data_IF_746121272907
#
_entry.id   IF_746121272907
#
_cell.length_a   1.000
_cell.length_b   1.000
_cell.length_c   1.000
_cell.angle_alpha   90.00
_cell.angle_beta   90.00
_cell.angle_gamma   90.00
#
_symmetry.space_group_name_H-M   'P 1'
#
loop_
_entity.id
_entity.type
_entity.pdbx_description
1 polymer ?
#
# COMPACT_ATOMS: atom_id res chain seq x y z
N UNK A 1 -49.60 13.17 39.68
CA UNK A 1 -47.66 13.24 40.10
C UNK A 1 -47.35 11.83 39.22
N UNK A 2 -46.67 12.24 38.06
CA UNK A 2 -45.20 12.34 38.31
C UNK A 2 -44.89 10.34 37.97
N UNK A 3 -44.02 9.72 37.01
CA UNK A 3 -43.12 10.75 36.26
C UNK A 3 -42.05 9.83 35.27
N UNK A 4 -41.74 9.96 34.41
CA UNK A 4 -41.11 9.61 33.39
C UNK A 4 -40.42 9.15 33.85
N UNK A 5 -39.12 8.04 32.92
CA UNK A 5 -37.68 7.62 32.67
C UNK A 5 -37.08 6.35 32.71
N UNK A 6 -36.58 5.42 31.42
CA UNK A 6 -36.18 6.21 30.65
C UNK A 6 -35.43 4.95 29.79
N UNK A 7 -36.23 4.46 28.50
CA UNK A 7 -35.48 3.97 27.33
C UNK A 7 -33.99 4.26 27.80
N UNK A 8 -33.05 3.14 27.93
CA UNK A 8 -31.71 3.29 27.64
C UNK A 8 -31.56 3.24 26.43
N UNK A 9 -30.92 4.07 25.74
CA UNK A 9 -30.20 4.21 24.19
C UNK A 9 -28.96 3.55 24.23
N UNK A 10 -29.38 2.08 23.52
CA UNK A 10 -28.18 1.24 23.15
C UNK A 10 -27.21 2.09 22.20
N UNK A 11 -25.98 2.19 22.59
CA UNK A 11 -25.04 3.28 21.78
C UNK A 11 -24.54 2.10 20.90
N UNK A 12 -25.20 2.47 19.75
CA UNK A 12 -24.35 1.53 18.18
C UNK A 12 -23.06 1.84 18.34
N UNK A 13 -22.19 1.64 19.15
CA UNK A 13 -20.39 1.51 19.04
C UNK A 13 -20.02 0.33 17.93
N UNK A 14 -20.58 -1.13 18.30
CA UNK A 14 -19.94 -2.02 17.73
C UNK A 14 -20.54 -2.20 16.69
N UNK A 15 -19.61 -1.64 15.48
CA UNK A 15 -19.65 -1.80 14.13
C UNK A 15 -18.46 -2.20 13.71
N UNK A 16 -17.26 -1.13 14.10
CA UNK A 16 -16.11 -0.66 13.30
C UNK A 16 -14.36 -1.50 14.08
N UNK A 17 -14.78 -2.18 15.37
CA UNK A 17 -13.46 -2.51 15.70
C UNK A 17 -13.54 -3.86 16.43
N UNK A 18 -12.71 -5.12 15.58
CA UNK A 18 -12.32 -5.86 15.92
C UNK A 18 -11.28 -7.00 15.01
N UNK A 19 -9.62 -6.89 14.84
CA UNK A 19 -9.21 -7.58 14.04
C UNK A 19 -9.40 -8.52 14.80
N UNK A 20 -10.06 -9.37 14.30
CA UNK A 20 -10.24 -11.07 14.53
C UNK A 20 -9.19 -11.66 15.02
N UNK A 21 -9.31 -12.56 15.99
CA UNK A 21 -7.99 -13.94 16.50
C UNK A 21 -7.45 -14.61 15.18
N UNK A 22 -7.89 -14.40 14.39
CA UNK A 22 -7.67 -15.41 13.23
C UNK A 22 -6.54 -14.14 11.99
N UNK A 23 -6.77 -13.26 12.43
CA UNK A 23 -5.66 -11.84 11.86
C UNK A 23 -4.65 -11.86 12.59
N UNK A 24 -4.87 -11.84 13.62
CA UNK A 24 -3.41 -11.78 14.96
C UNK A 24 -2.52 -13.34 14.69
N UNK A 25 -3.07 -14.68 14.35
CA UNK A 25 -2.54 -15.51 14.26
C UNK A 25 -1.66 -15.50 13.05
N UNK A 26 -2.25 -14.99 12.05
CA UNK A 26 -1.49 -15.01 10.46
C UNK A 26 -0.35 -13.80 10.90
N UNK A 27 -0.56 -12.47 11.27
CA UNK A 27 0.60 -11.64 11.72
C UNK A 27 1.50 -11.94 11.99
N UNK A 28 1.26 -13.01 13.21
CA UNK A 28 2.40 -13.51 14.15
C UNK A 28 2.63 -14.92 13.50
N UNK A 29 2.17 -15.53 12.46
CA UNK A 29 3.17 -16.80 11.86
C UNK A 29 3.88 -15.93 10.70
N UNK A 30 3.51 -14.53 9.93
CA UNK A 30 4.22 -13.95 9.10
C UNK A 30 5.41 -13.28 9.37
N UNK A 31 5.00 -12.75 10.67
CA UNK A 31 6.27 -12.15 11.48
C UNK A 31 7.40 -13.06 11.81
N UNK A 32 7.23 -14.57 12.46
CA UNK A 32 7.76 -15.42 12.52
C UNK A 32 8.62 -15.61 11.28
N UNK A 33 8.10 -16.07 10.12
CA UNK A 33 8.76 -17.03 9.05
C UNK A 33 9.93 -15.52 9.07
N UNK A 34 9.38 -14.11 8.95
CA UNK A 34 10.25 -13.12 8.43
C UNK A 34 11.59 -13.07 9.25
N UNK A 35 11.39 -13.09 10.42
CA UNK A 35 12.29 -13.14 11.56
C UNK A 35 13.46 -14.11 10.49
N UNK A 36 12.83 -15.46 11.02
CA UNK A 36 13.62 -16.78 10.64
C UNK A 36 14.54 -16.60 9.22
N UNK A 37 14.11 -16.03 8.07
CA UNK A 37 14.75 -15.89 7.03
C UNK A 37 14.97 -14.52 6.83
N UNK A 38 15.86 -13.89 7.59
CA UNK A 38 16.61 -12.55 7.89
C UNK A 38 16.14 -11.81 6.78
N UNK A 39 14.61 -11.52 7.00
CA UNK A 39 14.16 -10.78 5.88
C UNK A 39 12.88 -9.76 6.58
N UNK A 40 13.10 -9.45 7.97
CA UNK A 40 12.63 -8.42 9.41
C UNK A 40 13.25 -8.39 10.26
N UNK A 41 12.66 -7.83 11.32
CA UNK A 41 13.53 -8.07 12.77
C UNK A 41 13.41 -9.41 13.35
N UNK A 42 14.32 -9.64 14.30
CA UNK A 42 14.24 -10.90 15.20
C UNK A 42 13.02 -10.69 16.10
N UNK A 43 12.40 -11.67 15.94
CA UNK A 43 11.10 -11.84 17.06
C UNK A 43 11.69 -12.75 18.32
N UNK A 44 11.66 -11.70 19.25
CA UNK A 44 12.17 -12.56 20.60
C UNK A 44 10.58 -13.38 21.57
N UNK A 45 10.07 -13.04 21.07
CA UNK A 45 8.68 -13.17 22.16
C UNK A 45 7.26 -12.90 21.79
N UNK A 46 6.41 -13.47 21.89
CA UNK A 46 4.85 -12.75 21.27
C UNK A 46 4.00 -13.41 22.58
N UNK A 47 3.42 -12.50 22.75
CA UNK A 47 1.98 -12.46 23.98
C UNK A 47 0.69 -11.99 23.32
N UNK A 48 -0.39 -12.15 24.46
CA UNK A 48 -1.33 -11.78 23.75
C UNK A 48 -2.02 -10.48 23.52
N UNK A 49 -1.17 -9.16 24.38
CA UNK A 49 -1.16 -8.18 24.61
C UNK A 49 0.42 -7.53 23.36
N UNK A 50 0.86 -8.15 22.56
CA UNK A 50 1.72 -7.98 21.59
C UNK A 50 3.34 -8.79 21.51
N UNK A 51 4.30 -8.29 21.02
CA UNK A 51 5.46 -8.82 20.38
C UNK A 51 6.54 -7.82 21.06
N UNK A 52 8.04 -8.33 21.45
CA UNK A 52 9.04 -8.28 21.77
C UNK A 52 10.20 -8.28 20.63
N UNK A 53 10.38 -7.50 19.71
CA UNK A 53 11.46 -7.43 18.74
C UNK A 53 12.92 -6.68 18.54
N UNK A 54 13.75 -7.46 17.64
CA UNK A 54 14.86 -6.51 17.76
C UNK A 54 14.77 -5.09 17.52
N UNK A 55 15.01 -4.29 18.29
CA UNK A 55 15.62 -2.88 18.03
C UNK A 55 16.82 -2.54 16.97
N UNK A 56 16.25 -2.25 15.84
CA UNK A 56 17.40 -1.68 14.72
C UNK A 56 17.76 -0.26 14.56
N UNK A 57 19.15 -0.12 14.98
CA UNK A 57 19.01 1.13 14.64
C UNK A 57 19.44 1.67 13.20
N UNK A 58 18.62 2.68 12.94
CA UNK A 58 18.31 2.89 11.33
C UNK A 58 17.60 4.30 11.41
N UNK A 59 17.43 5.16 10.52
CA UNK A 59 15.95 5.82 10.37
C UNK A 59 15.09 5.57 8.73
N UNK A 60 14.15 5.81 9.20
CA UNK A 60 13.01 5.84 7.94
C UNK A 60 13.69 6.76 6.98
N UNK A 61 13.44 5.94 5.61
CA UNK A 61 13.90 6.59 4.18
C UNK A 61 13.00 7.94 4.22
N UNK A 62 12.82 9.05 4.03
CA UNK A 62 12.43 10.61 3.12
C UNK A 62 11.40 9.72 1.92
N UNK A 63 10.73 10.82 1.53
CA UNK A 63 10.24 10.27 0.47
C UNK A 63 11.10 11.30 -1.06
N UNK A 64 11.84 11.83 -0.65
CA UNK A 64 12.68 12.29 -1.42
C UNK A 64 14.10 11.29 -2.14
N UNK A 65 14.02 10.80 -0.74
CA UNK A 65 15.26 9.72 -1.15
C UNK A 65 14.45 8.15 -2.21
N UNK A 66 13.34 8.24 -2.53
CA UNK A 66 12.88 7.34 -3.56
C UNK A 66 13.37 7.37 -4.96
N UNK A 67 13.35 8.44 -5.15
CA UNK A 67 13.89 9.16 -6.25
C UNK A 67 15.39 8.49 -6.55
N UNK A 68 16.35 8.60 -5.56
CA UNK A 68 18.03 8.27 -5.81
C UNK A 68 18.32 6.82 -6.17
N UNK A 69 18.77 6.91 -7.39
CA UNK A 69 18.97 5.47 -8.55
C UNK A 69 19.30 4.61 -7.86
N UNK A 70 20.47 4.42 -6.50
CA UNK A 70 21.16 3.38 -5.97
C UNK A 70 19.92 3.16 -4.76
N UNK A 71 19.28 4.27 -3.95
CA UNK A 71 17.95 3.44 -3.41
C UNK A 71 16.99 2.94 -4.14
N UNK A 72 16.72 2.93 -5.11
CA UNK A 72 15.57 2.94 -5.76
C UNK A 72 15.78 1.25 -6.42
N UNK A 73 16.92 1.10 -6.31
CA UNK A 73 17.43 -0.18 -7.17
C UNK A 73 17.74 -1.17 -6.17
N UNK A 74 17.97 -1.23 -4.73
CA UNK A 74 17.98 -1.41 -3.55
C UNK A 74 16.40 -1.83 -2.99
N UNK A 75 15.46 -0.83 -3.12
CA UNK A 75 14.04 -1.02 -2.91
C UNK A 75 13.56 -2.34 -4.22
N UNK A 76 14.36 -2.09 -4.82
CA UNK A 76 13.57 -3.17 -6.48
C UNK A 76 14.27 -4.78 -5.85
N UNK A 77 15.27 -4.60 -5.26
CA UNK A 77 15.87 -5.56 -5.10
C UNK A 77 15.18 -6.92 -4.32
N UNK A 78 14.97 -5.54 -3.02
CA UNK A 78 14.34 -6.23 -1.64
C UNK A 78 12.91 -6.75 -1.71
N UNK A 79 12.16 -5.76 -2.74
CA UNK A 79 10.74 -6.33 -3.11
C UNK A 79 10.77 -7.35 -4.17
N UNK A 80 12.04 -8.11 -5.19
CA UNK A 80 11.79 -8.96 -5.51
C UNK A 80 11.79 -10.45 -4.78
N UNK A 81 13.03 -9.84 -3.59
CA UNK A 81 13.51 -11.06 -2.58
C UNK A 81 11.87 -11.72 -2.51
N UNK A 82 11.16 -10.39 -1.89
CA UNK A 82 9.97 -10.28 -0.78
C UNK A 82 9.18 -11.23 -1.66
N UNK A 83 8.76 -10.71 -2.90
CA UNK A 83 8.14 -11.67 -3.55
C UNK A 83 8.28 -12.89 -4.24
N UNK A 84 9.78 -13.47 -4.26
CA UNK A 84 10.00 -15.22 -3.89
C UNK A 84 9.09 -15.41 -3.12
N UNK A 85 9.09 -14.54 -2.22
CA UNK A 85 8.58 -15.95 -0.40
C UNK A 85 7.11 -16.75 -0.83
N UNK A 86 7.66 -18.11 -0.29
CA UNK A 86 6.84 -19.03 -0.52
C UNK A 86 6.42 -19.08 0.64
N UNK A 87 4.71 -18.56 0.86
CA UNK A 87 4.32 -17.99 2.50
C UNK A 87 3.01 -19.57 2.79
N UNK A 88 2.86 -19.59 4.01
CA UNK A 88 1.24 -20.57 4.20
C UNK A 88 0.34 -20.20 4.25
N UNK A 89 0.17 -19.12 3.00
CA UNK A 89 -1.25 -18.12 3.32
C UNK A 89 -1.72 -18.61 1.90
N UNK A 90 -3.10 -18.15 1.80
CA UNK A 90 -4.14 -18.12 0.67
C UNK A 90 -3.27 -17.45 -0.55
N UNK A 91 -3.26 -18.09 -1.85
CA UNK A 91 -2.34 -17.94 -2.84
C UNK A 91 -3.68 -17.23 -3.66
N UNK A 92 -4.87 -17.03 -3.73
CA UNK A 92 -5.63 -16.28 -4.54
C UNK A 92 -5.97 -14.81 -4.33
N UNK A 93 -5.39 -14.44 -5.63
CA UNK A 93 -5.56 -12.92 -5.26
C UNK A 93 -6.56 -12.19 -4.71
N UNK A 94 -7.41 -12.45 -3.83
CA UNK A 94 -8.73 -11.89 -3.59
C UNK A 94 -8.35 -10.90 -2.72
N UNK A 95 -7.50 -10.62 -2.07
CA UNK A 95 -7.29 -9.56 -1.29
C UNK A 95 -7.61 -8.00 -1.46
N UNK A 96 -6.57 -7.93 -2.76
CA UNK A 96 -7.47 -6.77 -3.31
C UNK A 96 -8.69 -5.63 -3.58
N UNK A 97 -9.34 -6.91 -4.27
CA UNK A 97 -10.74 -6.24 -4.91
C UNK A 97 -11.94 -6.68 -3.54
N UNK A 98 -11.86 -8.02 -2.81
CA UNK A 98 -12.44 -7.99 -1.82
C UNK A 98 -12.30 -7.06 -0.57
N UNK A 99 -10.87 -6.60 -0.26
CA UNK A 99 -10.81 -5.25 0.66
C UNK A 99 -11.81 -4.14 0.24
N UNK A 100 -11.53 -3.58 -0.95
CA UNK A 100 -11.61 -2.76 -1.86
C UNK A 100 -13.43 -3.01 -1.78
N UNK A 101 -14.25 -3.75 -2.12
CA UNK A 101 -15.51 -4.01 -2.00
C UNK A 101 -16.04 -3.88 -0.44
N UNK A 102 -15.65 -4.38 0.46
CA UNK A 102 -15.21 -4.24 1.93
C UNK A 102 -15.28 -2.69 2.22
N UNK A 103 -14.63 -1.93 2.14
CA UNK A 103 -14.19 -0.47 2.41
C UNK A 103 -15.44 -0.06 1.83
N UNK A 104 -15.26 -0.29 0.28
CA UNK A 104 -16.69 0.75 -0.47
C UNK A 104 -17.62 0.61 -0.26
N UNK A 105 -18.53 -0.94 0.98
CA UNK A 105 -20.05 -1.26 1.76
C UNK A 105 -19.64 -0.47 3.00
N UNK A 106 -18.42 -0.16 3.34
CA UNK A 106 -17.94 0.50 4.64
C UNK A 106 -18.48 2.23 4.26
N UNK A 107 -18.00 2.88 3.40
CA UNK A 107 -17.85 4.01 3.08
C UNK A 107 -19.30 4.28 2.82
N UNK A 108 -20.40 3.65 1.92
CA UNK A 108 -21.55 4.15 1.85
C UNK A 108 -22.28 3.97 2.82
N UNK A 109 -22.35 3.70 3.74
CA UNK A 109 -22.39 3.58 4.99
C UNK A 109 -22.15 4.74 6.65
N UNK A 110 -20.96 5.64 5.91
CA UNK A 110 -20.98 6.40 6.81
C UNK A 110 -21.39 7.90 6.63
N UNK A 111 -21.62 8.77 7.58
CA UNK A 111 -22.12 9.33 7.54
C UNK A 111 -20.97 10.90 7.93
N UNK A 112 -20.61 11.94 7.74
CA UNK A 112 -20.01 12.92 8.77
C UNK A 112 -20.76 13.80 9.30
N UNK A 113 -20.66 14.65 10.07
CA UNK A 113 -21.99 15.76 11.24
C UNK A 113 -21.21 17.20 10.93
N UNK A 114 -19.79 17.03 10.90
CA UNK A 114 -18.91 18.55 10.88
C UNK A 114 -19.06 18.94 9.06
N UNK A 115 -19.53 20.17 9.44
CA UNK A 115 -19.68 20.70 8.01
C UNK A 115 -18.80 20.86 6.77
N UNK A 116 -17.58 21.23 7.03
CA UNK A 116 -16.41 20.81 6.32
C UNK A 116 -15.84 19.35 5.93
N UNK A 117 -16.11 18.52 6.69
CA UNK A 117 -16.01 16.91 6.24
C UNK A 117 -17.34 16.60 5.43
N UNK A 118 -18.32 17.15 5.60
CA UNK A 118 -19.71 17.19 5.13
C UNK A 118 -19.63 17.36 3.40
N UNK A 119 -19.61 18.43 3.47
CA UNK A 119 -18.56 19.11 2.06
C UNK A 119 -17.85 18.34 0.93
N UNK A 120 -16.43 17.72 2.01
CA UNK A 120 -15.57 17.08 1.30
C UNK A 120 -15.96 15.25 0.98
N UNK A 121 -16.61 14.98 2.08
CA UNK A 121 -17.26 13.62 1.85
C UNK A 121 -18.45 13.64 0.52
N UNK A 122 -19.44 14.39 0.06
CA UNK A 122 -20.41 14.91 -0.76
C UNK A 122 -19.88 15.26 -2.15
N UNK A 123 -18.26 15.39 -2.09
CA UNK A 123 -17.37 15.54 -3.31
C UNK A 123 -17.06 14.52 -3.86
N UNK A 124 -16.72 13.44 -2.81
CA UNK A 124 -15.83 11.83 -3.18
C UNK A 124 -17.36 11.19 -3.52
N UNK A 125 -18.45 11.26 -2.43
CA UNK A 125 -19.22 10.42 -3.68
C UNK A 125 -19.97 10.67 -4.46
N UNK A 126 -19.52 12.16 -5.52
CA UNK A 126 -19.37 13.08 -6.20
C UNK A 126 -19.37 12.20 -7.80
N UNK A 127 -17.65 11.33 -7.45
CA UNK A 127 -17.12 9.93 -8.36
C UNK A 127 -17.91 8.84 -8.61
N UNK A 128 -18.97 8.61 -8.63
CA UNK A 128 -19.47 7.28 -8.26
C UNK A 128 -19.05 6.20 -8.02
N UNK A 129 -18.25 6.35 -6.78
CA UNK A 129 -17.51 4.91 -6.42
C UNK A 129 -17.58 3.73 -6.77
N UNK A 130 -18.84 3.22 -6.56
CA UNK A 130 -19.08 1.87 -6.98
C UNK A 130 -19.32 1.56 -8.67
N UNK A 131 -19.64 2.66 -9.35
CA UNK A 131 -19.55 1.97 -10.87
C UNK A 131 -17.95 2.07 -11.12
N UNK A 132 -17.08 2.95 -10.26
CA UNK A 132 -15.81 3.48 -10.97
C UNK A 132 -14.76 2.31 -10.42
N UNK A 133 -15.20 1.21 -9.21
CA UNK A 133 -14.45 0.23 -9.01
C UNK A 133 -14.93 -1.37 -9.88
N UNK A 134 -15.92 -1.12 -11.07
CA UNK A 134 -16.08 -1.79 -11.53
C UNK A 134 -15.60 -1.76 -13.03
N UNK A 135 -15.35 -0.47 -13.31
CA UNK A 135 -14.50 0.12 -14.32
C UNK A 135 -12.67 -0.33 -13.74
N UNK A 136 -12.05 -0.14 -12.89
CA UNK A 136 -11.25 -0.71 -12.31
C UNK A 136 -10.79 -2.09 -12.72
N UNK A 137 -11.84 -2.51 -12.11
CA UNK A 137 -11.98 -4.35 -12.22
C UNK A 137 -12.05 -4.47 -13.75
N UNK A 138 -12.68 -4.17 -14.61
CA UNK A 138 -12.53 -4.26 -16.23
C UNK A 138 -11.17 -3.95 -16.78
N UNK A 139 -10.48 -2.73 -16.15
CA UNK A 139 -9.45 -2.45 -16.43
C UNK A 139 -7.75 -3.93 -16.16
N UNK A 140 -8.34 -3.73 -14.81
CA UNK A 140 -6.88 -4.90 -14.29
C UNK A 140 -7.23 -6.20 -14.84
N UNK A 141 -8.55 -6.65 -15.15
CA UNK A 141 -9.11 -8.18 -15.43
C UNK A 141 -8.32 -8.25 -16.90
N UNK A 142 -8.20 -7.05 -17.73
CA UNK A 142 -7.82 -6.88 -18.90
C UNK A 142 -5.79 -6.96 -19.07
N UNK A 143 -5.34 -6.94 -17.78
CA UNK A 143 -3.71 -6.82 -17.62
C UNK A 143 -3.39 -7.88 -16.49
N UNK A 144 -2.58 -8.63 -16.68
CA UNK A 144 -2.38 -9.77 -16.53
C UNK A 144 -1.03 -9.40 -15.14
N UNK A 145 -1.11 -9.94 -14.00
CA UNK A 145 -0.23 -9.67 -13.77
C UNK A 145 0.31 -11.17 -12.39
N UNK A 146 1.43 -11.21 -12.47
CA UNK A 146 1.79 -12.52 -11.76
C UNK A 146 1.13 -12.26 -10.08
N UNK A 147 1.08 -13.52 -9.50
CA UNK A 147 0.13 -13.54 -8.16
C UNK A 147 1.58 -13.79 -7.30
N UNK A 148 2.13 -12.89 -6.04
CA UNK A 148 3.25 -13.43 -5.49
C UNK A 148 2.86 -12.50 -4.25
N UNK A 149 4.08 -12.92 -3.24
CA UNK A 149 3.32 -12.30 -2.13
C UNK A 149 4.06 -10.68 -1.86
N UNK A 150 3.17 -9.91 -1.79
CA UNK A 150 3.17 -8.26 -1.67
C UNK A 150 3.40 -7.70 -0.38
N UNK A 151 4.00 -7.14 -0.46
CA UNK A 151 4.64 -5.96 1.00
C UNK A 151 2.99 -5.14 0.62
N UNK A 152 2.39 -5.08 -0.21
CA UNK A 152 1.21 -3.78 -0.17
C UNK A 152 1.16 -2.45 0.16
N UNK A 153 2.16 -2.26 1.45
CA UNK A 153 2.60 -0.89 1.84
C UNK A 153 3.83 -0.56 1.61
N UNK A 154 4.69 -0.79 0.28
CA UNK A 154 5.69 -0.41 0.55
C UNK A 154 6.19 1.03 0.31
N UNK A 155 5.90 2.03 1.28
CA UNK A 155 6.25 3.68 1.86
C UNK A 155 7.71 3.68 2.61
N UNK A 156 8.17 4.49 1.64
CA UNK A 156 9.52 5.43 2.89
C UNK A 156 9.46 4.85 4.25
N UNK A 157 7.96 5.32 4.66
CA UNK A 157 7.87 4.94 6.38
C UNK A 157 8.62 3.36 6.59
N UNK A 158 8.37 2.33 5.73
CA UNK A 158 8.22 0.96 6.21
C UNK A 158 9.82 0.87 5.26
N UNK A 159 10.50 1.71 4.96
CA UNK A 159 12.09 1.17 4.93
C UNK A 159 13.08 1.98 5.59
N UNK A 160 13.91 0.95 6.27
CA UNK A 160 14.88 1.36 7.30
C UNK A 160 16.41 1.32 6.57
N UNK A 161 16.52 3.03 6.54
CA UNK A 161 18.33 2.81 6.34
C UNK A 161 19.17 2.26 7.42
N UNK A 162 19.43 1.54 7.36
CA UNK A 162 20.68 0.97 8.55
C UNK A 162 21.99 2.18 8.83
N UNK A 163 21.81 1.78 10.10
CA UNK A 163 23.40 2.66 10.44
C UNK A 163 24.42 2.06 9.95
N UNK A 164 25.51 2.38 9.67
CA UNK A 164 26.53 1.80 9.10
C UNK A 164 26.57 1.09 8.14
N UNK A 165 26.27 1.14 7.16
CA UNK A 165 25.68 0.58 6.23
C UNK A 165 26.32 1.05 5.24
N UNK A 166 27.56 1.90 5.30
CA UNK A 166 27.84 2.66 3.79
C UNK A 166 28.74 1.94 2.97
N UNK A 167 29.16 0.78 3.50
CA UNK A 167 30.01 0.21 2.82
C UNK A 167 29.34 -1.39 2.72
N UNK A 168 28.45 -1.66 3.19
CA UNK A 168 27.12 -3.01 2.37
C UNK A 168 26.61 -2.89 1.37
N UNK A 169 26.23 -3.83 0.26
CA UNK A 169 25.06 -3.77 -0.60
C UNK A 169 24.20 -4.62 -0.20
N UNK A 170 23.62 -3.93 1.52
CA UNK A 170 22.39 -4.01 1.82
C UNK A 170 22.02 -3.14 2.81
N UNK A 171 21.80 -2.13 2.33
CA UNK A 171 21.46 -0.68 3.26
C UNK A 171 19.98 -0.49 4.18
N UNK A 172 19.37 -1.02 3.03
CA UNK A 172 17.63 -1.27 3.15
C UNK A 172 17.07 -2.51 3.77
N UNK A 173 16.51 -2.03 5.20
CA UNK A 173 15.36 -3.30 5.70
C UNK A 173 13.62 -2.61 5.15
N UNK A 174 12.62 -3.96 4.98
CA UNK A 174 11.47 -3.65 5.02
C UNK A 174 10.90 -3.70 6.24
N UNK A 175 10.20 -3.26 6.57
CA UNK A 175 9.38 -3.31 7.96
C UNK A 175 7.71 -3.39 7.78
N UNK A 176 6.70 -3.79 9.07
CA UNK A 176 5.87 -3.31 8.78
C UNK A 176 4.45 -3.64 7.78
N UNK A 177 4.69 -5.19 8.24
CA UNK A 177 3.59 -6.18 6.96
C UNK A 177 2.38 -6.92 7.46
N UNK A 178 1.75 -5.09 7.71
CA UNK A 178 0.30 -5.89 8.28
C UNK A 178 -0.56 -5.83 6.97
N UNK A 179 -0.25 -5.03 5.68
CA UNK A 179 -1.22 -5.21 4.73
C UNK A 179 -0.67 -6.53 3.91
N UNK A 180 0.26 -6.68 4.21
CA UNK A 180 1.06 -8.37 3.18
C UNK A 180 0.35 -8.95 2.67
N UNK A 181 -0.12 -9.70 1.92
CA UNK A 181 -0.83 -11.13 1.36
C UNK A 181 0.02 -11.16 0.10
N UNK A 182 -0.91 -12.75 -0.28
CA UNK A 182 -0.46 -13.18 -1.86
C UNK A 182 -1.44 -12.20 -2.90
N UNK A 183 -0.82 -11.20 -3.65
CA UNK A 183 -1.54 -10.17 -4.31
C UNK A 183 -1.11 -10.22 -5.78
N UNK A 184 -0.87 -8.90 -6.82
CA UNK A 184 -0.78 -8.86 -8.22
C UNK A 184 0.15 -7.91 -7.96
N UNK A 185 1.64 -8.36 -8.54
CA UNK A 185 3.02 -7.29 -8.74
C UNK A 185 2.33 -6.51 -9.11
N UNK A 186 2.02 -6.37 -9.80
CA UNK A 186 1.18 -4.56 -10.32
C UNK A 186 1.10 -4.00 -9.68
N UNK A 187 -0.04 -4.16 -8.43
CA UNK A 187 -0.45 -3.55 -7.56
C UNK A 187 0.84 -3.11 -6.41
N UNK A 188 1.90 -4.04 -5.43
CA UNK A 188 2.90 -3.80 -4.96
C UNK A 188 4.03 -2.72 -5.73
N UNK A 189 4.16 -2.53 -7.35
CA UNK A 189 5.13 -2.00 -7.67
C UNK A 189 4.13 -0.26 -8.16
N UNK A 190 3.17 -0.53 -8.20
CA UNK A 190 2.37 0.59 -8.94
C UNK A 190 1.88 1.45 -7.56
N UNK A 191 2.05 0.33 -6.39
CA UNK A 191 1.65 1.42 -4.49
C UNK A 191 3.34 1.90 -4.57
N UNK A 192 4.14 1.54 -4.80
CA UNK A 192 5.33 1.88 -4.43
C UNK A 192 5.58 2.97 -5.31
N UNK A 193 4.92 3.17 -6.15
CA UNK A 193 5.96 4.30 -7.40
C UNK A 193 4.87 5.43 -7.20
N UNK A 194 3.60 5.03 -6.72
CA UNK A 194 2.56 6.00 -5.88
C UNK A 194 3.29 7.25 -4.19
N UNK A 195 3.66 6.20 -3.83
CA UNK A 195 4.21 7.02 -2.63
C UNK A 195 5.28 7.59 -2.68
N UNK A 196 5.85 7.82 -4.31
CA UNK A 196 6.95 9.04 -4.60
C UNK A 196 6.47 10.70 -5.12
N UNK A 197 4.87 10.60 -4.73
CA UNK A 197 3.75 11.75 -4.83
C UNK A 197 3.76 12.31 -3.43
N UNK A 198 3.51 11.50 -2.51
CA UNK A 198 3.29 11.53 -1.10
C UNK A 198 4.44 11.63 -0.22
N UNK A 199 4.33 12.55 0.52
CA UNK A 199 4.99 12.91 1.68
C UNK A 199 4.42 13.09 2.75
N UNK A 200 5.05 12.48 4.25
CA UNK A 200 3.71 12.45 4.86
C UNK A 200 4.73 12.92 6.65
N UNK A 201 5.88 13.58 6.21
CA UNK A 201 6.47 14.03 6.93
C UNK A 201 6.83 15.78 7.17
N UNK A 202 5.06 15.90 7.32
CA UNK A 202 4.68 17.65 7.52
C UNK A 202 4.17 18.07 8.38
N UNK A 203 4.33 18.79 9.64
CA UNK A 203 3.84 19.34 10.47
C UNK A 203 2.78 20.23 10.69
N UNK A 204 2.45 20.71 9.65
CA UNK A 204 1.26 21.46 9.23
C UNK A 204 0.18 20.69 8.38
N UNK A 205 -1.08 20.78 9.01
CA UNK A 205 -2.45 20.25 8.42
C UNK A 205 -2.64 20.44 7.15
N UNK A 206 -2.64 19.58 5.93
CA UNK A 206 -3.24 17.98 6.07
C UNK A 206 -2.44 16.89 7.23
N UNK A 207 -1.28 17.76 7.10
CA UNK A 207 -0.37 16.52 7.70
C UNK A 207 0.35 15.34 6.78
N UNK A 208 0.39 15.77 5.38
CA UNK A 208 0.92 15.36 4.22
C UNK A 208 1.12 16.80 2.56
N UNK A 209 1.84 15.87 2.00
CA UNK A 209 2.35 16.94 0.83
C UNK A 209 2.13 15.86 -0.31
N UNK A 210 0.68 16.81 -1.37
CA UNK A 210 0.89 15.54 -2.62
C UNK A 210 1.60 16.54 -4.02
N UNK A 211 2.15 15.87 -4.38
CA UNK A 211 2.74 15.92 -6.06
C UNK A 211 3.34 15.26 -7.06
N UNK A 212 1.82 15.38 -7.86
CA UNK A 212 2.23 14.57 -9.08
C UNK A 212 3.34 14.24 -9.48
N UNK A 213 3.73 15.36 -10.09
CA UNK A 213 5.06 16.10 -10.65
C UNK A 213 5.81 14.61 -10.49
N UNK A 214 6.00 14.45 -9.01
CA UNK A 214 7.04 13.35 -8.40
C UNK A 214 7.27 11.99 -8.70
N UNK A 215 5.76 11.72 -9.65
CA UNK A 215 5.14 10.32 -10.10
C UNK A 215 6.79 9.84 -10.66
N UNK A 216 7.51 8.51 -10.54
CA UNK A 216 8.35 8.23 -11.06
C UNK A 216 8.35 8.29 -13.07
N UNK A 217 9.38 9.16 -13.68
CA UNK A 217 9.23 8.92 -14.92
C UNK A 217 9.51 7.68 -16.08
N UNK A 218 9.16 7.26 -17.11
CA UNK A 218 9.47 5.82 -17.57
C UNK A 218 11.19 5.99 -17.37
N UNK A 219 11.80 6.05 -17.20
CA UNK A 219 13.14 6.59 -16.85
C UNK A 219 13.41 5.53 -15.41
N UNK A 220 12.62 5.81 -14.92
CA UNK A 220 12.94 5.79 -13.47
C UNK A 220 12.30 4.75 -13.02
N UNK A 221 11.12 4.04 -14.14
CA UNK A 221 10.61 2.92 -14.09
C UNK A 221 10.71 1.82 -14.06
N UNK A 222 11.78 2.14 -15.51
CA UNK A 222 12.77 1.34 -16.34
C UNK A 222 13.72 0.94 -15.64
N UNK A 223 14.65 1.71 -14.85
CA UNK A 223 15.41 1.67 -13.75
C UNK A 223 14.96 0.66 -12.16
N UNK A 224 13.99 0.88 -12.01
CA UNK A 224 13.54 -0.61 -10.94
C UNK A 224 13.17 -1.77 -11.47
N UNK A 225 12.62 -1.51 -12.55
CA UNK A 225 11.71 -2.82 -13.43
C UNK A 225 13.17 -3.63 -13.48
N UNK A 226 14.35 -2.96 -13.82
CA UNK A 226 15.14 -3.81 -14.22
C UNK A 226 16.45 -4.07 -13.38
N UNK A 227 16.12 -3.36 -12.38
CA UNK A 227 16.97 -3.82 -10.97
C UNK A 227 15.93 -5.10 -10.47
N UNK A 228 14.93 -5.06 -10.57
CA UNK A 228 14.28 -5.83 -9.71
C UNK A 228 14.10 -7.31 -10.38
N UNK A 229 14.06 -7.49 -11.93
CA UNK A 229 14.39 -8.60 -12.91
C UNK A 229 15.53 -8.89 -12.83
N UNK A 230 16.99 -8.37 -13.03
CA UNK A 230 17.76 -9.05 -12.54
C UNK A 230 18.34 -9.82 -10.96
N UNK A 231 17.73 -9.00 -10.37
CA UNK A 231 17.78 -10.02 -8.82
C UNK A 231 16.97 -11.36 -8.94
N UNK A 232 15.74 -11.20 -9.57
CA UNK A 232 14.90 -12.65 -10.08
C UNK A 232 15.97 -13.73 -11.09
N UNK A 233 16.58 -13.22 -11.52
CA UNK A 233 17.31 -13.86 -12.90
C UNK A 233 18.49 -14.45 -11.76
N UNK A 234 18.45 -16.16 -12.36
CA UNK A 234 19.97 -16.61 -12.36
C UNK A 234 20.68 -16.39 -13.57
N UNK A 235 22.05 -16.31 -13.28
CA UNK A 235 23.15 -16.05 -14.27
C UNK A 235 23.13 -16.63 -15.41
N UNK A 236 21.89 -17.15 -15.90
CA UNK A 236 21.95 -18.51 -16.88
C UNK A 236 21.12 -18.36 -18.54
N UNK A 237 20.46 -17.43 -18.62
CA UNK A 237 19.77 -17.23 -19.58
C UNK A 237 20.00 -15.92 -20.87
N UNK A 238 20.32 -16.71 -21.96
CA UNK A 238 20.59 -15.33 -22.81
C UNK A 238 19.18 -14.92 -23.59
N UNK A 239 18.38 -14.28 -22.72
CA UNK A 239 17.50 -13.44 -23.31
C UNK A 239 17.77 -12.31 -24.58
N UNK A 240 17.13 -12.49 -25.40
CA UNK A 240 17.08 -11.17 -26.82
C UNK A 240 16.96 -10.24 -25.91
N UNK A 241 17.48 -9.07 -26.83
CA UNK A 241 17.48 -7.59 -26.69
C UNK A 241 15.79 -7.24 -27.15
N UNK A 242 15.18 -7.78 -27.84
CA UNK A 242 14.16 -7.86 -28.28
C UNK A 242 13.15 -8.06 -27.16
N UNK A 243 13.29 -9.35 -26.81
CA UNK A 243 12.60 -10.01 -25.67
C UNK A 243 12.53 -9.54 -24.15
N UNK A 244 13.44 -8.65 -23.75
CA UNK A 244 13.78 -7.74 -22.65
C UNK A 244 12.80 -6.45 -23.22
N UNK A 245 12.92 -5.59 -23.87
CA UNK A 245 12.38 -4.75 -24.53
C UNK A 245 10.92 -4.54 -24.33
N UNK A 246 10.24 -5.85 -25.01
CA UNK A 246 9.08 -6.41 -24.95
C UNK A 246 8.82 -6.67 -23.37
N UNK A 247 8.90 -7.62 -22.63
CA UNK A 247 9.23 -7.45 -21.11
C UNK A 247 8.71 -6.21 -20.56
N UNK A 248 9.65 -5.46 -20.79
CA UNK A 248 10.02 -3.93 -20.06
C UNK A 248 8.55 -2.66 -20.38
N UNK A 249 8.06 -2.88 -21.63
CA UNK A 249 6.91 -2.69 -21.36
C UNK A 249 5.74 -3.08 -21.34
N UNK A 250 5.51 -4.37 -21.26
CA UNK A 250 4.44 -5.35 -20.53
C UNK A 250 4.38 -4.65 -19.46
N UNK A 251 5.52 -4.72 -18.73
CA UNK A 251 5.64 -4.31 -17.07
C UNK A 251 5.23 -2.84 -17.08
N UNK A 252 5.83 -1.92 -17.57
CA UNK A 252 5.12 -0.92 -17.74
C UNK A 252 3.71 -0.84 -17.58
N UNK A 253 2.92 -1.28 -18.61
CA UNK A 253 1.96 -1.11 -19.05
C UNK A 253 0.60 -1.85 -17.54
N UNK A 254 1.47 -3.05 -17.38
CA UNK A 254 1.06 -3.58 -15.74
C UNK A 254 1.16 -2.88 -14.91
N UNK A 255 2.25 -2.24 -14.40
CA UNK A 255 2.34 -1.48 -13.34
C UNK A 255 1.63 -0.03 -12.69
N UNK A 256 1.27 0.81 -14.45
CA UNK A 256 1.34 2.21 -14.31
C UNK A 256 -0.44 1.93 -14.35
N UNK A 257 -1.36 0.57 -15.01
CA UNK A 257 -2.44 0.71 -14.68
C UNK A 257 -2.72 -0.11 -12.95
N UNK A 258 -2.33 -0.89 -12.22
CA UNK A 258 -1.99 -1.34 -11.18
C UNK A 258 -2.35 -0.37 -10.05
N UNK A 259 -1.13 0.81 -10.05
CA UNK A 259 -1.23 2.30 -9.48
C UNK A 259 -2.36 2.99 -9.61
N UNK A 260 -3.37 2.51 -10.45
CA UNK A 260 -4.72 2.82 -9.97
C UNK A 260 -5.40 2.30 -8.87
N UNK A 261 -5.39 1.09 -9.23
CA UNK A 261 -5.90 0.66 -7.88
C UNK A 261 -5.50 0.87 -6.24
N UNK A 262 -3.68 1.30 -6.58
CA UNK A 262 -3.28 2.00 -5.30
C UNK A 262 -4.35 3.40 -4.53
N UNK A 263 -4.45 3.51 -5.60
CA UNK A 263 -5.16 5.29 -5.46
C UNK A 263 -6.58 5.04 -4.59
N UNK A 264 -7.21 4.01 -5.60
CA UNK A 264 -8.48 3.65 -5.10
C UNK A 264 -8.67 3.25 -4.11
N UNK A 265 -8.11 2.09 -3.44
CA UNK A 265 -7.66 1.32 -2.40
C UNK A 265 -7.39 2.27 -1.39
N UNK A 266 -6.89 3.29 -1.01
CA UNK A 266 -5.96 3.80 -0.41
C UNK A 266 -7.04 5.55 -0.02
N UNK A 267 -7.62 5.44 -0.70
CA UNK A 267 -8.55 6.52 -0.99
C UNK A 267 -9.77 6.26 -0.64
N UNK A 268 -10.54 4.76 -0.61
CA UNK A 268 -11.59 4.20 0.40
C UNK A 268 -11.29 4.11 1.56
N UNK A 269 -9.79 3.35 2.14
CA UNK A 269 -9.37 3.41 3.12
C UNK A 269 -9.14 4.82 3.87
N UNK A 270 -8.90 5.98 3.70
CA UNK A 270 -9.06 6.99 4.08
C UNK A 270 -10.07 7.67 4.46
N UNK A 271 -10.98 7.59 3.74
CA UNK A 271 -12.45 7.73 4.27
C UNK A 271 -12.95 7.56 5.32
N UNK A 272 -12.79 5.59 5.48
CA UNK A 272 -12.78 5.11 6.59
C UNK A 272 -12.04 5.54 7.86
N UNK A 273 -10.68 5.97 7.86
CA UNK A 273 -9.85 6.14 8.64
C UNK A 273 -10.51 8.05 9.67
N UNK A 274 -11.15 8.66 8.37
CA UNK A 274 -11.66 9.92 8.89
C UNK A 274 -12.77 9.57 10.01
N UNK A 275 -13.00 8.55 10.47
CA UNK A 275 -14.10 7.97 10.83
C UNK A 275 -14.08 7.44 11.72
N UNK A 276 -13.00 6.38 12.33
CA UNK A 276 -12.37 5.68 13.02
C UNK A 276 -11.38 6.05 13.72
N UNK A 277 -10.24 6.92 12.95
CA UNK A 277 -9.11 6.73 13.28
C UNK A 277 -9.17 7.81 14.63
N UNK A 278 -7.96 7.87 15.42
CA UNK A 278 -7.85 8.71 16.75
C UNK A 278 -6.67 9.82 16.33
N UNK A 279 -5.53 9.11 15.18
CA UNK A 279 -4.47 9.85 15.01
C UNK A 279 -5.52 11.12 14.33
N UNK A 280 -4.62 12.62 14.34
CA UNK A 280 -4.85 13.65 13.43
C UNK A 280 -3.76 13.69 12.10
N UNK A 281 -5.24 13.70 11.13
CA UNK A 281 -4.44 13.20 9.90
C UNK A 281 -5.48 13.73 9.30
N UNK A 282 -5.42 14.79 8.11
CA UNK A 282 -6.11 15.29 7.01
C UNK A 282 -7.03 14.09 6.17
N UNK A 283 -7.12 13.05 6.69
CA UNK A 283 -7.92 11.98 5.88
C UNK A 283 -8.56 11.84 4.68
N UNK A 284 -9.15 13.26 4.95
CA UNK A 284 -10.52 13.06 3.94
C UNK A 284 -9.92 14.18 2.77
N UNK A 285 -9.02 15.00 3.02
CA UNK A 285 -8.10 15.87 1.84
C UNK A 285 -7.29 15.09 1.45
N UNK A 286 -6.54 14.00 1.80
CA UNK A 286 -6.15 12.56 1.30
C UNK A 286 -6.86 11.70 0.51
N UNK A 287 -7.65 11.25 0.80
CA UNK A 287 -8.58 10.58 -0.23
C UNK A 287 -8.74 11.42 -1.24
N UNK A 288 -9.28 12.81 -0.85
CA UNK A 288 -9.50 13.24 -2.55
C UNK A 288 -8.13 13.50 -3.23
N UNK A 289 -6.88 13.67 -2.79
CA UNK A 289 -5.60 14.02 -3.68
C UNK A 289 -5.60 12.46 -4.59
N UNK A 290 -5.74 11.31 -3.60
CA UNK A 290 -5.75 10.04 -4.40
C UNK A 290 -6.58 9.71 -5.36
N UNK A 291 -8.24 10.48 -5.28
CA UNK A 291 -8.96 9.87 -6.05
C UNK A 291 -9.11 10.93 -7.14
N UNK A 292 -8.59 12.13 -7.45
CA UNK A 292 -7.79 12.83 -7.97
C UNK A 292 -6.91 12.49 -8.87
N UNK A 293 -5.89 12.02 -8.54
CA UNK A 293 -4.61 11.37 -9.06
C UNK A 293 -5.01 10.47 -9.71
N UNK A 294 -5.90 9.14 -9.34
CA UNK A 294 -6.86 8.49 -10.06
C UNK A 294 -7.18 8.98 -11.14
N UNK A 295 -8.17 9.72 -11.33
CA UNK A 295 -8.77 9.95 -12.74
C UNK A 295 -7.80 11.02 -13.37
N UNK A 296 -7.03 11.47 -13.24
CA UNK A 296 -5.40 12.13 -13.81
C UNK A 296 -5.03 10.98 -14.42
N UNK A 297 -4.52 10.14 -13.95
CA UNK A 297 -3.63 8.96 -14.42
C UNK A 297 -4.36 7.88 -15.38
N UNK A 298 -5.67 7.81 -14.74
CA UNK A 298 -6.84 7.04 -16.03
C UNK A 298 -6.94 7.52 -17.17
N UNK A 299 -7.18 9.08 -17.13
CA UNK A 299 -7.14 9.97 -18.92
C UNK A 299 -5.56 10.17 -19.31
N UNK A 300 -4.16 9.67 -18.27
CA UNK A 300 -3.48 9.52 -18.98
C UNK A 300 -2.98 8.71 -20.01
N UNK A 301 -3.40 7.36 -18.68
CA UNK A 301 -3.34 5.96 -19.70
C UNK A 301 -4.57 5.68 -21.16
N UNK A 302 -5.41 6.45 -21.21
CA UNK A 302 -6.53 6.41 -21.64
C UNK A 302 -7.68 5.32 -21.75
N UNK A 303 -7.65 5.01 -20.40
CA UNK A 303 -8.51 3.87 -20.20
C UNK A 303 -9.85 4.09 -19.45
#
# INVERSE_FOLDING_TARGET
MTCNKGETKRNNQDGFNVRGTEAMVLESVMFAILAERSLGPKLYGIFPQGRLEQFIASRKLETGELAIPSISAEIAKKMATFHRMTMPFNKEPKWLFCTMEKYLQQVMRINFTREPQVGIFHRLLGYNLPEELEKLRSVLQATPSPVVFCHNDCQEGNLLLLDNAENSDQKLMLIDFEYSSYNFRGFDFGNHFCEWMYDYNCDEYPFFKADIKKYPTKMQQLHFIRAYNAELQNDCEDIDEKQIAKMEEQMLEEVNRYALASHFFWGLWSIIQARISTIEFGYLEYAVARFETYFEQKRHLSV
#
